data_IF_475883708129
#
_entry.id   IF_475883708129
#
_cell.length_a   1.000
_cell.length_b   1.000
_cell.length_c   1.000
_cell.angle_alpha   90.00
_cell.angle_beta   90.00
_cell.angle_gamma   90.00
#
_symmetry.space_group_name_H-M   'P 1'
#
loop_
_entity.id
_entity.type
_entity.pdbx_description
1 polymer ?
#
# COMPACT_ATOMS: atom_id res chain seq x y z
N UNK A 1 -1.72 13.49 -4.47
CA UNK A 1 -0.74 13.00 -4.70
C UNK A 1 -0.11 12.42 -3.60
N UNK A 2 0.37 10.87 -3.19
CA UNK A 2 0.75 10.63 -1.90
C UNK A 2 2.29 11.19 -1.68
N UNK A 3 2.33 10.97 -0.76
CA UNK A 3 3.99 11.91 0.27
C UNK A 3 4.16 10.47 1.37
N UNK A 4 5.91 10.41 1.43
CA UNK A 4 6.06 9.58 2.33
C UNK A 4 5.54 8.55 2.41
N UNK A 5 5.29 7.71 1.47
CA UNK A 5 5.21 6.08 1.14
C UNK A 5 6.30 5.52 1.56
N UNK A 6 6.07 4.55 2.23
CA UNK A 6 6.91 3.88 3.26
C UNK A 6 6.03 2.07 3.51
N UNK A 7 6.80 1.82 3.23
CA UNK A 7 6.57 0.10 2.79
C UNK A 7 7.58 -0.80 3.51
N UNK A 8 6.85 -2.35 4.11
CA UNK A 8 7.71 -3.17 4.87
C UNK A 8 7.30 -4.90 4.65
N UNK A 9 7.96 -5.31 4.35
CA UNK A 9 7.92 -7.08 4.17
C UNK A 9 7.09 -7.87 5.84
N UNK A 10 5.38 -7.79 5.63
CA UNK A 10 5.18 -8.23 6.60
C UNK A 10 5.81 -9.64 7.78
N UNK A 11 6.43 -10.39 6.73
CA UNK A 11 7.19 -11.37 7.35
C UNK A 11 8.49 -11.50 6.67
N UNK A 12 9.68 -12.16 7.95
CA UNK A 12 10.91 -12.76 7.32
C UNK A 12 11.13 -13.91 7.07
N UNK A 13 9.47 -14.47 6.75
CA UNK A 13 9.57 -16.35 6.22
C UNK A 13 9.05 -16.03 4.94
N UNK A 14 9.25 -16.57 4.25
CA UNK A 14 8.72 -16.34 2.26
C UNK A 14 7.93 -17.50 2.21
N UNK A 15 6.59 -17.51 2.98
CA UNK A 15 5.50 -18.30 2.85
C UNK A 15 4.03 -17.47 3.39
N UNK A 16 4.23 -16.34 3.39
CA UNK A 16 3.04 -15.49 3.68
C UNK A 16 3.65 -14.26 2.98
N UNK A 17 3.40 -14.19 1.29
CA UNK A 17 3.51 -12.62 0.59
C UNK A 17 2.71 -11.93 0.70
N UNK A 18 3.00 -10.22 1.62
CA UNK A 18 2.42 -9.32 2.42
C UNK A 18 3.31 -8.25 2.72
N UNK A 19 3.24 -7.15 2.11
CA UNK A 19 3.60 -6.37 2.43
C UNK A 19 3.19 -5.02 3.02
N UNK A 20 3.12 -4.82 4.19
CA UNK A 20 2.78 -3.65 5.13
C UNK A 20 3.46 -2.36 4.29
N UNK A 21 2.08 -1.36 3.88
CA UNK A 21 2.47 0.43 3.46
C UNK A 21 1.93 1.41 4.36
N UNK A 22 1.96 2.40 4.33
CA UNK A 22 1.48 3.75 5.23
C UNK A 22 2.13 4.89 4.08
N UNK A 23 1.34 5.78 4.21
CA UNK A 23 1.48 6.69 3.16
C UNK A 23 0.89 7.95 4.18
N UNK A 24 0.95 9.64 3.80
CA UNK A 24 0.19 10.43 3.97
C UNK A 24 -0.37 10.95 2.87
N UNK A 25 -2.04 11.43 2.54
CA UNK A 25 -2.89 11.72 1.44
C UNK A 25 -3.68 12.77 2.31
N UNK A 26 -3.65 14.22 1.56
CA UNK A 26 -4.13 15.32 2.23
C UNK A 26 -3.88 15.31 4.21
N UNK A 27 -2.68 15.53 4.19
CA UNK A 27 -2.96 15.84 5.69
C UNK A 27 -3.44 14.02 6.46
N UNK A 28 -3.51 13.05 5.88
CA UNK A 28 -4.42 12.26 6.45
C UNK A 28 -3.34 10.69 6.13
N UNK A 29 -2.67 10.16 7.46
CA UNK A 29 -2.26 9.09 7.52
C UNK A 29 -3.14 7.81 7.02
N UNK A 30 -2.51 7.42 5.95
CA UNK A 30 -3.30 5.72 5.42
C UNK A 30 -2.17 4.79 5.82
N UNK A 31 -2.77 3.46 5.89
CA UNK A 31 -1.90 2.49 5.65
C UNK A 31 -3.15 1.20 5.74
N UNK A 32 -1.97 -0.01 5.24
CA UNK A 32 -2.23 -1.43 4.93
C UNK A 32 -1.81 -2.32 4.63
N UNK A 33 -2.04 -3.45 3.99
CA UNK A 33 -1.45 -4.37 3.91
C UNK A 33 -1.73 -4.80 2.10
N UNK A 34 -0.86 -4.39 1.36
CA UNK A 34 -0.88 -5.00 0.02
C UNK A 34 -0.13 -6.34 0.06
N UNK A 35 -1.32 -7.52 -0.37
CA UNK A 35 -0.90 -8.79 -1.21
C UNK A 35 -0.34 -9.19 -1.99
N UNK A 36 0.69 -9.91 -3.00
CA UNK A 36 1.37 -10.72 -3.76
C UNK A 36 0.30 -10.75 -4.63
N UNK A 37 -0.85 -11.13 -4.58
CA UNK A 37 -2.10 -10.69 -5.61
C UNK A 37 -2.16 -9.20 -6.13
N UNK A 38 -2.00 -8.48 -5.85
CA UNK A 38 -2.30 -7.20 -5.48
C UNK A 38 -3.63 -6.43 -5.02
N UNK A 39 -3.99 -7.62 -3.96
CA UNK A 39 -5.40 -6.85 -3.52
C UNK A 39 -4.73 -6.22 -2.26
N UNK A 40 -5.04 -4.90 -1.87
CA UNK A 40 -5.03 -3.54 -0.67
C UNK A 40 -5.94 -4.52 0.52
N UNK A 41 -5.57 -4.52 1.17
CA UNK A 41 -5.95 -4.62 2.51
C UNK A 41 -5.96 -2.81 3.52
N UNK A 42 -7.11 -2.52 3.43
CA UNK A 42 -6.66 -1.03 4.49
C UNK A 42 -7.09 -1.18 5.94
N UNK A 43 -6.03 -1.19 6.95
CA UNK A 43 -6.60 -1.19 8.23
C UNK A 43 -6.13 0.25 9.04
N UNK A 44 -7.95 0.04 9.45
CA UNK A 44 -8.28 1.54 9.93
C UNK A 44 -8.86 2.33 9.17
N UNK A 45 -8.33 3.91 8.69
CA UNK A 45 -9.00 4.82 7.79
C UNK A 45 -8.82 4.10 6.39
N UNK A 46 -10.02 4.01 5.82
CA UNK A 46 -9.99 3.74 4.15
C UNK A 46 -10.26 5.29 3.51
N UNK A 47 -9.46 5.33 1.80
CA UNK A 47 -9.90 6.45 1.23
C UNK A 47 -11.14 6.64 1.07
N UNK A 48 -12.00 7.49 0.55
CA UNK A 48 -12.92 7.84 -0.06
C UNK A 48 -12.93 6.81 -1.59
N UNK A 49 -13.88 6.84 -2.14
CA UNK A 49 -14.56 6.15 -3.16
C UNK A 49 -13.97 6.59 -4.01
N UNK A 50 -14.05 8.01 -4.35
CA UNK A 50 -13.51 8.81 -5.30
C UNK A 50 -12.45 8.75 -5.65
N UNK A 51 -11.45 8.67 -4.62
CA UNK A 51 -10.07 8.79 -4.41
C UNK A 51 -9.01 7.22 -4.35
N UNK A 52 -10.27 6.32 -3.71
CA UNK A 52 -9.39 5.27 -3.52
C UNK A 52 -8.81 4.09 -4.91
N UNK A 53 -9.30 4.69 -6.20
CA UNK A 53 -8.90 3.57 -7.09
C UNK A 53 -8.06 4.78 -7.65
N UNK A 54 -7.57 5.77 -7.56
CA UNK A 54 -6.20 6.82 -7.89
C UNK A 54 -5.04 6.38 -7.42
N UNK A 55 -5.38 6.28 -5.46
CA UNK A 55 -4.48 5.85 -4.78
C UNK A 55 -3.62 4.43 -4.79
N UNK A 56 -4.94 3.27 -4.98
CA UNK A 56 -4.54 1.90 -5.31
C UNK A 56 -4.07 2.21 -6.73
N UNK A 57 -3.93 2.41 -7.72
CA UNK A 57 -3.10 2.76 -8.70
C UNK A 57 -2.35 3.07 -8.69
N UNK A 58 -1.74 4.20 -7.69
CA UNK A 58 -0.51 4.84 -7.36
C UNK A 58 0.27 4.22 -6.77
N UNK A 59 -0.27 3.12 -5.64
CA UNK A 59 0.85 2.02 -4.73
C UNK A 59 0.80 1.10 -5.45
N UNK A 60 0.16 0.38 -6.76
CA UNK A 60 0.33 -0.84 -7.25
C UNK A 60 1.90 -0.19 -8.45
N UNK A 61 1.64 0.74 -8.88
CA UNK A 61 3.00 1.32 -9.26
C UNK A 61 4.62 1.35 -8.62
N UNK A 62 3.99 2.13 -7.07
CA UNK A 62 5.05 2.02 -6.62
C UNK A 62 5.44 1.08 -5.80
N UNK A 63 4.84 -0.09 -5.74
CA UNK A 63 5.17 -1.50 -4.91
C UNK A 63 5.82 -1.94 -6.19
N UNK A 64 5.52 -1.94 -7.73
CA UNK A 64 6.08 -2.86 -8.82
C UNK A 64 7.44 -2.21 -9.04
N UNK A 65 7.64 -0.87 -8.78
CA UNK A 65 9.26 -0.66 -8.75
C UNK A 65 9.65 -1.01 -7.60
N UNK A 66 9.52 -1.50 -6.28
CA UNK A 66 10.37 -1.92 -5.18
C UNK A 66 10.16 -3.53 -5.14
N UNK A 67 9.13 -4.30 -5.60
CA UNK A 67 9.52 -5.25 -5.31
C UNK A 67 9.54 -6.22 -6.81
N UNK A 68 9.86 -5.91 -7.57
CA UNK A 68 10.05 -6.50 -8.54
C UNK A 68 12.03 -5.87 -9.25
N UNK A 69 12.25 -5.33 -8.34
CA UNK A 69 14.02 -5.07 -9.13
C UNK A 69 14.34 -5.89 -8.27
#
# INVERSE_FOLDING_TARGET
MISHFHWKPLYKSSKIPGWSFSFYFQGTKYHGIYNKDGSIDWQGSHPDLKVINDITKQIHELMLFHVYE
#
